data_IF_930718698474
#
_entry.id   IF_930718698474
#
_cell.length_a   1.000
_cell.length_b   1.000
_cell.length_c   1.000
_cell.angle_alpha   90.00
_cell.angle_beta   90.00
_cell.angle_gamma   90.00
#
_symmetry.space_group_name_H-M   'P 1'
#
loop_
_entity.id
_entity.type
_entity.pdbx_description
1 polymer ?
#
# COMPACT_ATOMS: atom_id res chain seq x y z
N UNK A 1 22.59 17.01 0.76
CA UNK A 1 21.14 16.24 0.52
C UNK A 1 21.10 15.77 -0.97
N UNK A 2 22.10 14.68 -1.00
CA UNK A 2 22.44 14.03 -2.56
C UNK A 2 21.63 13.43 -3.03
N UNK A 3 20.65 12.86 -2.73
CA UNK A 3 19.02 12.12 -2.89
C UNK A 3 18.42 13.00 -4.18
N UNK A 4 18.68 14.38 -3.94
CA UNK A 4 17.36 15.69 -4.56
C UNK A 4 18.93 15.13 -6.06
N UNK A 5 19.79 15.77 -5.51
CA UNK A 5 20.92 15.72 -6.99
C UNK A 5 20.88 14.39 -7.76
N UNK A 6 20.30 13.38 -7.38
CA UNK A 6 20.33 12.01 -8.52
C UNK A 6 18.87 12.26 -8.93
N UNK A 7 18.05 12.58 -8.38
CA UNK A 7 16.69 13.04 -8.68
C UNK A 7 16.50 13.68 -9.92
N UNK A 8 17.40 14.94 -9.98
CA UNK A 8 17.31 15.96 -10.77
C UNK A 8 18.59 15.69 -12.08
N UNK A 9 19.15 14.88 -12.34
CA UNK A 9 19.58 13.84 -13.29
C UNK A 9 18.60 13.06 -13.78
N UNK A 10 17.32 12.54 -13.21
CA UNK A 10 16.64 11.84 -13.93
C UNK A 10 15.72 12.61 -14.91
N UNK A 11 15.52 14.11 -14.43
CA UNK A 11 15.26 15.03 -15.38
C UNK A 11 15.21 15.31 -16.47
N UNK A 12 16.36 15.04 -16.86
CA UNK A 12 16.95 15.29 -17.89
C UNK A 12 16.73 14.87 -19.23
N UNK A 13 16.04 13.77 -19.19
CA UNK A 13 15.56 13.10 -20.32
C UNK A 13 13.86 13.92 -20.51
N UNK A 14 13.33 13.91 -21.75
CA UNK A 14 12.14 14.12 -22.01
C UNK A 14 11.28 12.92 -22.34
N UNK A 15 9.96 13.29 -21.54
CA UNK A 15 9.34 11.94 -22.05
C UNK A 15 8.12 12.41 -22.15
N UNK A 16 7.92 13.86 -22.83
CA UNK A 16 6.61 13.78 -23.65
C UNK A 16 6.14 12.92 -24.72
N UNK A 17 4.90 12.64 -24.10
CA UNK A 17 4.58 11.75 -25.13
C UNK A 17 4.85 10.21 -24.71
N UNK A 18 5.02 9.95 -23.75
CA UNK A 18 5.47 8.55 -23.28
C UNK A 18 4.65 8.19 -22.08
N UNK A 19 3.57 7.00 -22.06
CA UNK A 19 2.28 6.81 -21.10
C UNK A 19 3.59 6.48 -20.03
N UNK A 20 3.41 6.52 -19.35
CA UNK A 20 3.83 6.11 -17.74
C UNK A 20 3.22 4.46 -17.32
N UNK A 21 4.64 3.67 -17.45
CA UNK A 21 4.33 2.15 -17.11
C UNK A 21 4.09 2.56 -15.37
N UNK A 22 3.34 1.51 -15.05
CA UNK A 22 2.50 1.51 -13.64
C UNK A 22 2.57 0.05 -13.21
N UNK A 23 2.48 -0.94 -14.08
CA UNK A 23 2.98 -2.49 -13.76
C UNK A 23 3.93 -2.73 -15.07
N UNK A 24 4.76 -3.76 -14.67
CA UNK A 24 5.26 -4.55 -15.72
C UNK A 24 4.75 -5.11 -16.86
N UNK A 25 3.42 -6.05 -16.87
CA UNK A 25 3.40 -6.86 -17.52
C UNK A 25 2.38 -5.83 -18.71
N UNK A 26 1.72 -4.67 -18.37
CA UNK A 26 0.73 -3.63 -19.20
C UNK A 26 1.24 -3.45 -20.55
N UNK A 27 2.95 -3.88 -21.21
CA UNK A 27 3.55 -4.38 -21.98
C UNK A 27 2.99 -5.21 -22.59
N UNK A 28 2.92 -6.39 -22.22
CA UNK A 28 2.30 -7.70 -22.80
C UNK A 28 1.31 -8.08 -22.72
N UNK A 29 0.17 -7.76 -21.95
CA UNK A 29 -0.82 -8.19 -21.70
C UNK A 29 -1.91 -6.60 -21.19
N UNK A 30 -3.02 -7.25 -21.56
CA UNK A 30 -4.19 -6.15 -20.69
C UNK A 30 -4.32 -6.78 -19.50
N UNK A 31 -4.15 -5.96 -18.31
CA UNK A 31 -4.43 -5.84 -17.22
C UNK A 31 -5.91 -6.03 -16.64
N UNK A 32 -6.71 -6.73 -16.94
CA UNK A 32 -8.32 -6.56 -16.00
C UNK A 32 -7.95 -6.48 -14.75
N UNK A 33 -8.96 -6.09 -14.13
CA UNK A 33 -9.26 -5.61 -12.69
C UNK A 33 -9.49 -6.63 -11.80
N UNK A 34 -8.73 -7.46 -10.76
CA UNK A 34 -8.93 -8.48 -9.92
C UNK A 34 -9.71 -8.29 -9.04
N UNK A 35 -11.07 -8.97 -9.61
CA UNK A 35 -12.16 -9.39 -8.86
C UNK A 35 -11.98 -9.89 -7.95
N UNK A 36 -12.61 -9.87 -6.58
CA UNK A 36 -12.76 -10.85 -5.78
C UNK A 36 -14.20 -11.27 -5.76
N UNK A 37 -14.63 -12.89 -5.72
CA UNK A 37 -15.47 -13.26 -5.14
C UNK A 37 -16.41 -12.57 -3.84
N UNK A 38 -17.87 -12.48 -3.85
CA UNK A 38 -18.33 -11.51 -2.70
C UNK A 38 -18.93 -13.03 -1.57
N UNK A 39 -18.11 -13.43 -1.04
CA UNK A 39 -17.90 -13.99 0.11
C UNK A 39 -17.01 -14.18 1.28
N UNK A 40 -17.50 -14.21 2.45
CA UNK A 40 -16.65 -14.12 3.46
C UNK A 40 -16.03 -15.56 3.62
N UNK A 41 -14.47 -15.42 3.73
CA UNK A 41 -13.77 -16.55 3.65
C UNK A 41 -13.16 -16.74 4.89
N UNK A 42 -12.77 -15.41 5.48
CA UNK A 42 -11.77 -15.77 6.73
C UNK A 42 -12.47 -16.00 8.05
N UNK A 43 -11.87 -16.64 9.14
CA UNK A 43 -12.43 -16.98 10.54
C UNK A 43 -11.73 -15.51 11.11
N UNK A 44 -12.18 -15.24 12.46
CA UNK A 44 -11.71 -14.34 13.27
C UNK A 44 -10.97 -15.06 14.20
N UNK A 45 -9.35 -15.02 14.33
CA UNK A 45 -8.57 -14.96 15.82
C UNK A 45 -8.13 -14.04 15.80
N UNK A 46 -9.09 -13.62 16.98
CA UNK A 46 -9.17 -12.17 17.75
C UNK A 46 -7.40 -12.44 19.04
N UNK A 47 -7.10 -13.43 19.51
CA UNK A 47 -5.86 -13.81 20.27
C UNK A 47 -4.13 -13.47 19.27
N UNK A 48 -4.81 -14.06 18.23
CA UNK A 48 -3.38 -14.02 17.02
C UNK A 48 -3.63 -12.40 16.39
N UNK A 49 -4.77 -12.12 15.97
CA UNK A 49 -4.50 -10.40 15.77
C UNK A 49 -4.17 -9.48 16.37
N UNK A 50 -4.29 -9.55 17.84
CA UNK A 50 -3.90 -8.84 18.37
C UNK A 50 -2.36 -9.24 19.68
N UNK A 51 -2.12 -10.40 19.21
CA UNK A 51 -0.54 -10.32 19.38
C UNK A 51 0.46 -9.50 19.41
N UNK A 52 0.38 -8.96 18.95
CA UNK A 52 1.52 -7.50 18.67
C UNK A 52 0.88 -6.42 18.82
N UNK A 53 0.06 -6.20 19.21
CA UNK A 53 -0.36 -4.69 19.84
C UNK A 53 0.02 -4.43 20.92
N UNK A 54 0.09 -3.00 21.15
CA UNK A 54 1.06 -2.62 22.10
C UNK A 54 0.02 -2.50 23.30
N UNK A 55 -1.03 -2.44 23.37
CA UNK A 55 -1.71 -2.21 24.20
C UNK A 55 -3.34 -2.66 23.72
N UNK A 56 -3.96 -3.52 24.64
CA UNK A 56 -5.53 -4.27 24.25
C UNK A 56 -6.64 -3.78 25.21
N UNK A 57 -7.63 -3.88 25.36
CA UNK A 57 -8.13 -3.37 26.28
C UNK A 57 -9.74 -4.39 25.41
N UNK A 58 -10.37 -5.16 26.22
CA UNK A 58 -12.16 -5.59 26.25
C UNK A 58 -12.04 -6.08 24.65
N UNK A 59 -10.65 -6.55 23.93
CA UNK A 59 -10.49 -7.09 22.86
C UNK A 59 -10.62 -5.80 21.68
N UNK A 60 -10.24 -4.75 22.32
CA UNK A 60 -10.43 -3.47 21.08
C UNK A 60 -8.51 -3.24 21.48
N UNK A 61 -7.80 -2.78 20.23
CA UNK A 61 -7.00 -1.98 19.89
C UNK A 61 -6.83 -0.30 20.98
N UNK A 62 -5.68 -0.23 21.81
CA UNK A 62 -5.92 0.83 22.39
C UNK A 62 -4.66 2.04 21.81
N UNK A 63 -5.50 3.24 21.57
CA UNK A 63 -4.24 4.75 21.33
C UNK A 63 -4.81 6.14 21.74
N UNK A 64 -3.79 6.59 21.78
CA UNK A 64 -4.23 8.05 22.50
C UNK A 64 -4.93 8.60 21.70
N UNK A 65 -5.64 8.83 23.03
CA UNK A 65 -6.74 10.48 22.29
C UNK A 65 -6.29 11.92 21.91
N UNK A 66 -6.32 12.39 20.82
CA UNK A 66 -5.64 13.71 20.79
C UNK A 66 -6.47 14.74 21.12
N UNK A 67 -6.00 15.09 22.25
CA UNK A 67 -7.18 16.52 22.83
C UNK A 67 -6.03 17.18 22.59
N UNK A 68 -6.75 19.06 22.10
CA UNK A 68 -5.51 20.23 22.24
C UNK A 68 -6.99 20.94 23.27
#
# INVERSE_FOLDING_TARGET
NGFFDLVEKMRAVDTGGVEPLAHPLDVVQDIPLRLREDVASEQVDREANQKSAPAVERGLFLVPKVIE
#
